data_IF_992462283941
#
_entry.id   IF_992462283941
#
_cell.length_a   1.000
_cell.length_b   1.000
_cell.length_c   1.000
_cell.angle_alpha   90.00
_cell.angle_beta   90.00
_cell.angle_gamma   90.00
#
_symmetry.space_group_name_H-M   'P 1'
#
loop_
_entity.id
_entity.type
_entity.pdbx_description
1 polymer ?
#
# COMPACT_ATOMS: atom_id res chain seq x y z
N UNK A 1 -18.22 -11.11 -9.39
CA UNK A 1 -17.56 -11.78 -7.73
C UNK A 1 -16.19 -11.59 -8.49
N UNK A 2 -15.39 -10.93 -7.75
CA UNK A 2 -13.96 -11.30 -7.88
C UNK A 2 -13.32 -12.86 -7.66
N UNK A 3 -12.01 -13.45 -8.71
CA UNK A 3 -11.41 -14.84 -8.24
C UNK A 3 -10.54 -14.52 -7.02
N UNK A 4 -10.58 -15.34 -5.89
CA UNK A 4 -10.26 -15.41 -5.05
C UNK A 4 -8.28 -15.05 -4.89
N UNK A 5 -8.12 -15.75 -6.09
CA UNK A 5 -6.66 -15.61 -6.68
C UNK A 5 -6.36 -14.23 -6.71
N UNK A 6 -7.06 -13.11 -7.15
CA UNK A 6 -7.22 -12.04 -7.71
C UNK A 6 -7.08 -11.10 -6.24
N UNK A 7 -7.82 -11.13 -5.32
CA UNK A 7 -7.77 -10.64 -3.90
C UNK A 7 -6.93 -10.88 -2.94
N UNK A 8 -6.44 -12.37 -2.94
CA UNK A 8 -5.17 -12.55 -2.48
C UNK A 8 -3.74 -11.97 -3.14
N UNK A 9 -3.76 -12.25 -4.18
CA UNK A 9 -2.34 -11.33 -5.24
C UNK A 9 -2.31 -9.99 -4.65
N UNK A 10 -3.50 -8.89 -4.90
CA UNK A 10 -4.32 -7.70 -4.27
C UNK A 10 -3.30 -7.45 -3.07
N UNK A 11 -3.90 -8.42 -1.35
CA UNK A 11 -3.84 -8.43 -0.49
C UNK A 11 -2.03 -7.88 -0.21
N UNK A 12 -1.57 -9.26 -0.76
CA UNK A 12 0.05 -9.85 -0.83
C UNK A 12 0.89 -8.59 -1.40
N UNK A 13 0.63 -7.93 -2.30
CA UNK A 13 1.32 -6.59 -2.69
C UNK A 13 0.83 -5.83 -1.94
N UNK A 14 -0.51 -5.06 -1.43
CA UNK A 14 -0.23 -4.69 -0.58
C UNK A 14 0.65 -4.39 0.73
N UNK A 15 0.50 -5.68 1.06
CA UNK A 15 1.43 -5.94 2.30
C UNK A 15 3.34 -6.08 1.70
N UNK A 16 3.42 -6.20 0.82
CA UNK A 16 5.04 -5.91 0.65
C UNK A 16 5.47 -4.75 0.50
N UNK A 17 4.48 -3.60 -0.41
CA UNK A 17 4.42 -2.37 -0.57
C UNK A 17 4.65 -1.15 0.46
N UNK A 18 3.40 -1.94 1.65
CA UNK A 18 3.42 -1.08 2.89
C UNK A 18 4.89 -1.57 4.04
N UNK A 19 4.97 -2.46 3.60
CA UNK A 19 6.54 -3.26 4.44
C UNK A 19 7.55 -2.23 3.91
N UNK A 20 7.64 -2.09 2.86
CA UNK A 20 8.86 -1.53 2.05
C UNK A 20 8.61 0.17 2.38
N UNK A 21 7.29 0.67 2.94
CA UNK A 21 7.04 2.00 2.86
C UNK A 21 7.62 2.31 4.51
N UNK A 22 7.26 1.49 4.80
CA UNK A 22 7.96 1.25 6.78
C UNK A 22 9.09 1.00 6.72
N UNK A 23 9.72 0.36 6.08
CA UNK A 23 11.25 0.32 5.94
C UNK A 23 12.48 1.73 5.36
N UNK A 24 11.42 2.16 4.15
CA UNK A 24 12.12 3.70 3.60
C UNK A 24 12.10 4.79 4.75
N UNK A 25 10.95 4.55 5.75
CA UNK A 25 10.63 5.62 6.54
C UNK A 25 11.81 5.71 7.84
N UNK A 26 12.21 4.65 8.24
CA UNK A 26 12.93 4.10 8.97
C UNK A 26 14.42 4.51 8.38
N UNK A 27 14.58 4.26 7.32
CA UNK A 27 15.93 4.72 6.62
C UNK A 27 16.00 6.31 6.50
N UNK A 28 15.18 6.64 5.91
CA UNK A 28 15.11 8.34 5.91
C UNK A 28 15.73 8.79 7.47
N UNK A 29 14.50 8.23 8.27
CA UNK A 29 15.25 8.70 9.61
C UNK A 29 17.11 8.39 10.00
N UNK A 30 17.21 7.26 9.80
CA UNK A 30 18.78 6.92 9.61
C UNK A 30 19.91 7.21 8.88
N UNK A 31 19.72 7.55 7.86
CA UNK A 31 20.06 7.94 6.75
C UNK A 31 21.17 9.38 6.48
N UNK A 32 21.93 9.13 5.75
CA UNK A 32 23.08 10.37 6.18
C UNK A 32 22.97 10.83 4.92
N UNK A 33 23.15 12.27 4.46
CA UNK A 33 22.81 12.73 3.27
C UNK A 33 23.26 12.08 1.88
N UNK A 34 23.50 11.13 1.47
CA UNK A 34 24.42 10.81 0.46
C UNK A 34 23.25 9.09 -0.17
N UNK A 35 22.34 8.26 0.64
CA UNK A 35 22.06 7.14 0.38
C UNK A 35 20.75 7.99 -0.81
N UNK A 36 20.58 7.27 -2.11
CA UNK A 36 19.35 7.37 -2.61
C UNK A 36 18.36 6.73 -1.91
N UNK A 37 17.26 7.64 -1.77
CA UNK A 37 15.73 7.05 -1.17
C UNK A 37 14.84 6.52 -2.10
N UNK A 38 13.98 5.25 -2.09
CA UNK A 38 13.41 4.73 -2.51
C UNK A 38 12.12 4.96 -2.73
N UNK A 39 11.79 5.84 -1.65
CA UNK A 39 10.32 7.06 -1.28
C UNK A 39 9.70 7.22 -2.74
N UNK A 40 10.27 8.04 -3.89
CA UNK A 40 9.34 8.12 -4.86
C UNK A 40 8.60 6.70 -5.77
N UNK A 41 9.66 6.14 -5.43
CA UNK A 41 9.28 4.55 -6.03
C UNK A 41 8.28 3.95 -5.43
N UNK A 42 8.05 3.83 -4.19
CA UNK A 42 7.05 3.43 -2.91
C UNK A 42 5.85 4.04 -3.13
N UNK A 43 6.05 5.30 -3.22
CA UNK A 43 5.29 6.41 -3.23
C UNK A 43 4.00 6.21 -4.12
N UNK A 44 4.88 5.95 -5.86
CA UNK A 44 4.22 5.99 -7.16
C UNK A 44 3.32 4.23 -6.30
N UNK A 45 3.81 2.92 -5.95
CA UNK A 45 3.08 1.95 -5.80
C UNK A 45 2.46 1.93 -4.88
N UNK A 46 1.90 2.77 -3.85
CA UNK A 46 0.66 3.02 -3.19
C UNK A 46 -0.54 3.92 -3.81
N UNK A 47 0.15 4.18 -4.77
CA UNK A 47 -0.77 5.68 -5.28
C UNK A 47 -1.46 4.10 -6.15
N UNK A 48 -0.76 3.39 -6.90
CA UNK A 48 -1.31 2.17 -8.25
C UNK A 48 -2.11 1.63 -7.31
N UNK A 49 -2.17 1.07 -6.14
CA UNK A 49 -2.82 0.09 -5.13
C UNK A 49 -4.02 0.61 -4.86
N UNK A 50 -4.04 2.25 -4.60
CA UNK A 50 -5.32 2.80 -3.84
C UNK A 50 -6.07 3.07 -5.13
N UNK A 51 -6.03 3.03 -6.35
CA UNK A 51 -6.65 3.30 -7.41
C UNK A 51 -6.89 1.76 -7.51
N UNK A 52 -6.51 0.87 -7.76
CA UNK A 52 -7.10 -0.71 -7.94
C UNK A 52 -7.65 -1.37 -7.08
N UNK A 53 -8.04 -0.90 -5.55
CA UNK A 53 -8.41 -1.09 -4.87
C UNK A 53 -10.12 -0.51 -4.51
N UNK A 54 -10.15 0.89 -5.57
CA UNK A 54 -11.48 0.84 -5.83
C UNK A 54 -11.98 0.23 -6.76
N UNK A 55 -11.14 -0.42 -7.89
CA UNK A 55 -12.30 -1.09 -8.77
C UNK A 55 -12.32 -2.25 -8.25
N UNK A 56 -11.83 -3.11 -7.58
CA UNK A 56 -11.63 -4.74 -6.85
C UNK A 56 -13.30 -3.83 -5.93
N UNK A 57 -13.25 -3.04 -5.03
CA UNK A 57 -14.50 -2.77 -4.15
C UNK A 57 -15.49 -2.71 -4.63
N UNK A 58 -15.83 -2.16 -5.92
CA UNK A 58 -17.08 -2.02 -6.71
C UNK A 58 -17.63 -3.87 -7.14
N UNK A 59 -16.46 -4.99 -7.47
CA UNK A 59 -16.69 -6.05 -7.83
C UNK A 59 -16.61 -7.12 -7.17
N UNK A 60 -16.07 -6.31 -5.36
CA UNK A 60 -16.19 -7.49 -4.66
C UNK A 60 -17.84 -8.18 -4.22
N UNK A 61 -17.94 -9.32 -3.60
CA UNK A 61 -18.78 -10.07 -2.50
C UNK A 61 -18.52 -8.90 -1.03
N UNK A 62 -20.10 -9.64 -0.32
CA UNK A 62 -19.69 -8.34 0.87
C UNK A 62 -18.09 -9.29 1.47
N UNK A 63 -18.21 -10.34 2.06
CA UNK A 63 -17.09 -10.93 2.33
C UNK A 63 -15.96 -10.58 2.00
N UNK A 64 -15.71 -10.84 0.74
CA UNK A 64 -14.15 -10.06 -0.41
C UNK A 64 -14.21 -8.23 0.16
N UNK A 65 -14.98 -7.89 0.23
CA UNK A 65 -15.65 -6.29 0.22
C UNK A 65 -14.39 -5.81 1.92
N UNK A 66 -14.73 -6.72 2.77
CA UNK A 66 -14.18 -6.63 4.11
C UNK A 66 -12.85 -6.80 4.45
N UNK A 67 -12.17 -7.65 3.64
CA UNK A 67 -10.94 -7.66 3.69
C UNK A 67 -10.10 -6.70 2.44
N UNK A 68 -10.73 -6.41 1.46
CA UNK A 68 -10.52 -5.03 0.42
C UNK A 68 -10.52 -3.89 1.58
N UNK A 69 -11.69 -3.56 2.64
CA UNK A 69 -11.62 -2.14 3.57
C UNK A 69 -10.73 -2.38 4.19
N UNK A 70 -10.38 -3.71 5.12
CA UNK A 70 -8.84 -3.21 6.16
C UNK A 70 -7.72 -2.68 5.02
N UNK A 71 -7.38 -3.54 4.19
CA UNK A 71 -6.46 -2.98 3.39
C UNK A 71 -6.18 -2.09 2.46
N UNK A 72 -7.53 -1.11 2.10
CA UNK A 72 -7.64 0.54 1.52
C UNK A 72 -7.37 0.85 3.21
N UNK A 73 -7.39 0.52 4.34
CA UNK A 73 -7.29 1.47 5.45
C UNK A 73 -5.92 1.63 5.66
N UNK A 74 -5.10 0.57 5.84
CA UNK A 74 -3.83 0.18 6.06
C UNK A 74 -2.76 1.02 5.06
N UNK A 75 -3.62 1.01 3.91
CA UNK A 75 -2.27 2.03 2.17
C UNK A 75 -2.58 3.49 2.65
N UNK A 76 -4.21 3.90 3.25
CA UNK A 76 -4.22 5.39 3.34
C UNK A 76 -3.62 5.77 4.19
N UNK A 77 -3.41 5.39 5.56
CA UNK A 77 -2.49 5.10 6.62
C UNK A 77 -0.91 5.42 6.22
N UNK A 78 -0.59 4.29 5.90
CA UNK A 78 0.95 4.44 5.35
C UNK A 78 1.42 5.46 4.81
N UNK A 79 -0.04 5.77 3.24
CA UNK A 79 0.29 6.96 1.90
C UNK A 79 0.73 8.23 3.20
N UNK A 80 -0.37 8.13 4.33
CA UNK A 80 -0.57 9.68 5.05
C UNK A 80 0.98 9.99 5.60
N UNK A 81 1.19 8.60 6.33
CA UNK A 81 2.71 8.82 7.36
C UNK A 81 3.83 8.84 6.10
N UNK A 82 4.04 8.61 5.17
CA UNK A 82 4.98 8.97 4.06
C UNK A 82 4.66 10.64 3.37
N UNK A 83 3.31 10.69 3.28
CA UNK A 83 3.58 12.24 2.64
C UNK A 83 3.82 13.33 3.99
N UNK A 84 3.90 12.37 5.20
CA UNK A 84 4.04 13.56 6.43
C UNK A 84 5.61 13.77 6.77
N UNK A 85 5.99 12.26 6.80
CA UNK A 85 7.44 11.97 6.78
C UNK A 85 7.73 12.21 8.51
N UNK A 86 6.76 11.43 9.30
CA UNK A 86 6.78 11.33 10.86
C UNK A 86 6.57 10.05 11.66
#
# INVERSE_FOLDING_TARGET
MLQKDQIDSYLSRTHETIESAHKELLDVKLIQVNDPTEYPFIMNQLMELDDEINELLTAASPEQRSQLEEAQQQLRETKTVMIRGI
#
